data_IF_616384809179
#
_entry.id   IF_616384809179
#
_cell.length_a   1.000
_cell.length_b   1.000
_cell.length_c   1.000
_cell.angle_alpha   90.00
_cell.angle_beta   90.00
_cell.angle_gamma   90.00
#
_symmetry.space_group_name_H-M   'P 1'
#
loop_
_entity.id
_entity.type
_entity.pdbx_description
1 polymer ?
#
# COMPACT_ATOMS: atom_id res chain seq x y z
N UNK A 1 -32.57 -0.33 4.59
CA UNK A 1 -31.52 -0.65 3.93
C UNK A 1 -31.84 -1.57 2.83
N UNK A 2 -31.02 -0.59 2.01
CA UNK A 2 -30.91 -1.50 0.40
C UNK A 2 -30.09 -2.98 0.66
N UNK A 3 -30.14 -3.50 -0.09
CA UNK A 3 -29.12 -4.93 -0.20
C UNK A 3 -27.76 -4.67 -0.67
N UNK A 4 -27.91 -3.58 -1.24
CA UNK A 4 -26.54 -2.73 -1.71
C UNK A 4 -25.81 -2.58 -0.40
N UNK A 5 -26.73 -1.74 0.22
CA UNK A 5 -26.15 -0.91 1.51
C UNK A 5 -25.51 -2.18 2.74
N UNK A 6 -25.80 -3.36 2.79
CA UNK A 6 -25.46 -4.39 3.71
C UNK A 6 -24.40 -5.18 3.04
N UNK A 7 -24.52 -5.17 1.76
CA UNK A 7 -23.10 -5.73 1.31
C UNK A 7 -22.11 -4.93 1.29
N UNK A 8 -22.26 -3.68 1.01
CA UNK A 8 -21.09 -3.20 1.39
C UNK A 8 -20.44 -2.80 3.07
N UNK A 9 -21.25 -2.96 3.52
CA UNK A 9 -21.01 -2.82 5.09
C UNK A 9 -20.19 -4.07 5.59
N UNK A 10 -20.88 -5.19 5.09
CA UNK A 10 -20.09 -6.53 5.25
C UNK A 10 -18.44 -6.39 4.74
N UNK A 11 -18.45 -6.38 3.27
CA UNK A 11 -17.30 -5.57 2.47
C UNK A 11 -16.40 -5.25 3.18
N UNK A 12 -16.73 -3.56 3.59
CA UNK A 12 -15.85 -2.84 4.72
C UNK A 12 -15.31 -3.63 5.81
N UNK A 13 -16.35 -4.53 6.40
CA UNK A 13 -15.96 -5.41 7.63
C UNK A 13 -14.26 -6.26 7.65
N UNK A 14 -14.94 -6.67 6.75
CA UNK A 14 -13.73 -7.72 5.82
C UNK A 14 -12.93 -7.24 5.35
N UNK A 15 -12.77 -6.12 5.16
CA UNK A 15 -11.54 -5.59 4.38
C UNK A 15 -11.01 -4.93 5.47
N UNK A 16 -11.48 -4.07 6.79
CA UNK A 16 -10.74 -3.83 8.03
C UNK A 16 -10.22 -4.93 8.91
N UNK A 17 -11.31 -5.95 9.04
CA UNK A 17 -10.54 -7.30 9.50
C UNK A 17 -9.37 -7.73 8.83
N UNK A 18 -9.15 -7.48 7.43
CA UNK A 18 -7.72 -8.04 6.65
C UNK A 18 -6.60 -7.23 6.88
N UNK A 19 -7.08 -5.62 6.85
CA UNK A 19 -6.23 -4.80 7.31
C UNK A 19 -5.70 -4.84 8.45
N UNK A 20 -6.57 -5.50 9.59
CA UNK A 20 -5.86 -5.30 11.27
C UNK A 20 -4.70 -7.05 11.60
N UNK A 21 -5.30 -8.21 10.37
CA UNK A 21 -4.79 -9.14 10.52
C UNK A 21 -3.33 -9.06 10.13
N UNK A 22 -3.01 -7.99 8.89
CA UNK A 22 -2.28 -8.02 8.07
C UNK A 22 -1.35 -7.20 8.88
N UNK A 23 -1.74 -5.96 9.71
CA UNK A 23 -0.88 -5.52 10.65
C UNK A 23 -0.68 -6.15 11.91
N UNK A 24 -1.29 -7.17 12.54
CA UNK A 24 -0.81 -7.84 13.65
C UNK A 24 -0.02 -8.76 13.34
N UNK A 25 0.51 -9.29 12.16
CA UNK A 25 1.68 -10.42 11.90
C UNK A 25 2.89 -9.89 11.07
N UNK A 26 3.01 -8.76 12.11
CA UNK A 26 4.57 -7.96 12.09
C UNK A 26 5.26 -7.90 10.88
N UNK A 27 4.97 -7.78 10.08
CA UNK A 27 5.30 -8.12 8.41
C UNK A 27 5.20 -6.32 7.95
N UNK A 28 4.89 -5.42 8.37
CA UNK A 28 4.60 -4.07 7.87
C UNK A 28 5.04 -3.39 9.04
N UNK A 29 6.14 -2.28 8.62
CA UNK A 29 6.32 -1.16 9.52
C UNK A 29 5.30 -0.47 9.30
N UNK A 30 5.08 0.29 10.66
CA UNK A 30 4.20 1.26 10.94
C UNK A 30 3.73 2.25 9.89
N UNK A 31 4.85 2.58 9.19
CA UNK A 31 4.42 3.54 8.36
C UNK A 31 3.35 3.16 6.94
N UNK A 32 3.51 1.84 6.42
CA UNK A 32 2.83 1.41 5.37
C UNK A 32 1.00 0.68 6.03
N UNK A 33 1.08 0.45 7.47
CA UNK A 33 -0.22 0.35 7.73
C UNK A 33 -1.21 1.06 8.33
N UNK A 34 -0.09 2.73 8.44
CA UNK A 34 -0.49 4.02 9.01
C UNK A 34 -1.72 4.13 7.76
N UNK A 35 -1.23 3.98 6.21
CA UNK A 35 -1.92 4.81 4.77
C UNK A 35 -3.05 3.71 4.94
N UNK A 36 -2.94 2.56 5.27
CA UNK A 36 -4.35 2.10 4.66
C UNK A 36 -5.43 1.87 6.15
N UNK A 37 -5.22 2.68 7.02
CA UNK A 37 -5.75 2.60 8.33
C UNK A 37 -6.80 4.06 7.63
N UNK A 38 -5.60 5.09 7.25
CA UNK A 38 -6.59 6.30 7.14
C UNK A 38 -7.65 6.59 5.57
N UNK A 39 -7.19 5.22 4.71
CA UNK A 39 -8.18 4.89 3.47
C UNK A 39 -9.15 4.17 3.89
N UNK A 40 -9.33 3.31 4.71
CA UNK A 40 -10.56 2.78 5.30
C UNK A 40 -11.08 4.03 6.65
N UNK A 41 -10.77 4.61 7.21
CA UNK A 41 -11.15 5.47 7.77
C UNK A 41 -11.96 6.43 7.02
N UNK A 42 -11.48 6.93 6.10
CA UNK A 42 -11.71 7.68 4.69
C UNK A 42 -13.19 6.86 3.94
N UNK A 43 -13.01 5.61 4.02
CA UNK A 43 -14.03 5.01 3.33
C UNK A 43 -15.01 4.83 4.78
N UNK A 44 -15.36 4.46 5.73
CA UNK A 44 -15.81 4.66 6.69
C UNK A 44 -16.78 5.66 6.42
N UNK A 45 -16.17 7.20 6.69
CA UNK A 45 -16.43 8.12 6.73
C UNK A 45 -17.40 8.50 5.34
N UNK A 46 -16.94 8.23 4.21
CA UNK A 46 -17.83 8.11 2.94
C UNK A 46 -18.98 7.14 3.02
N UNK A 47 -19.00 5.91 3.50
CA UNK A 47 -20.40 4.73 3.79
C UNK A 47 -21.27 5.31 4.61
N UNK A 48 -20.73 6.18 5.80
CA UNK A 48 -21.78 7.13 6.82
C UNK A 48 -22.40 7.94 6.06
N UNK A 49 -21.79 9.23 5.28
CA UNK A 49 -22.31 10.02 4.72
C UNK A 49 -22.42 9.83 3.13
N UNK A 50 -23.63 9.31 2.63
CA UNK A 50 -23.85 8.98 1.21
C UNK A 50 -23.91 10.60 0.21
N UNK A 51 -24.33 11.30 1.16
CA UNK A 51 -24.46 12.59 0.60
C UNK A 51 -23.23 13.61 -0.14
N UNK A 52 -22.04 13.21 0.75
CA UNK A 52 -20.71 13.43 0.29
C UNK A 52 -20.53 13.16 -1.26
N UNK A 53 -20.51 12.27 -1.70
CA UNK A 53 -20.28 11.30 -3.03
C UNK A 53 -21.50 12.25 -3.65
N UNK A 54 -22.60 12.14 -3.91
CA UNK A 54 -23.57 12.88 -4.42
C UNK A 54 -23.57 14.19 -4.57
N UNK A 55 -23.04 14.70 -3.72
CA UNK A 55 -22.82 16.10 -3.88
C UNK A 55 -22.03 16.78 -5.02
N UNK A 56 -20.57 15.89 -4.43
CA UNK A 56 -19.34 16.03 -5.60
C UNK A 56 -19.56 15.77 -6.89
N UNK A 57 -20.14 14.14 -6.85
CA UNK A 57 -20.90 13.64 -8.20
C UNK A 57 -21.40 14.51 -9.28
N UNK A 58 -22.64 15.27 -8.56
CA UNK A 58 -23.31 16.48 -9.22
C UNK A 58 -22.55 17.56 -9.95
N UNK A 59 -21.87 18.25 -9.04
CA UNK A 59 -20.86 19.50 -8.85
C UNK A 59 -19.85 19.18 -10.33
N UNK A 60 -19.20 17.55 -10.53
CA UNK A 60 -18.25 17.17 -11.50
C UNK A 60 -19.15 17.02 -12.84
N UNK A 61 -20.04 16.80 -12.87
CA UNK A 61 -21.12 16.43 -14.23
C UNK A 61 -21.40 15.01 -14.22
N UNK A 62 -21.19 13.95 -13.07
CA UNK A 62 -21.33 12.08 -12.87
C UNK A 62 -23.13 12.77 -13.44
N UNK A 63 -23.37 11.97 -13.81
CA UNK A 63 -24.70 11.22 -14.22
C UNK A 63 -25.14 9.87 -13.21
N UNK A 64 -24.48 9.45 -13.27
CA UNK A 64 -24.77 8.58 -11.78
C UNK A 64 -23.20 8.40 -10.84
N UNK A 65 -24.03 8.77 -9.45
CA UNK A 65 -23.16 8.56 -8.11
C UNK A 65 -22.34 7.39 -8.28
N UNK A 66 -22.29 5.96 -8.92
CA UNK A 66 -21.81 5.02 -8.95
C UNK A 66 -20.58 5.09 -9.93
N UNK A 67 -20.32 5.82 -10.98
CA UNK A 67 -19.64 5.91 -11.81
C UNK A 67 -18.65 6.64 -11.26
N UNK A 68 -19.19 7.92 -10.53
CA UNK A 68 -18.03 8.67 -9.61
C UNK A 68 -17.31 7.87 -8.33
N UNK A 69 -17.67 7.09 -8.08
CA UNK A 69 -17.66 6.62 -6.58
C UNK A 69 -16.47 5.35 -7.25
N UNK A 70 -17.02 4.62 -8.74
CA UNK A 70 -15.93 3.89 -9.39
C UNK A 70 -14.68 4.27 -9.94
N UNK A 71 -14.34 6.16 -10.54
CA UNK A 71 -13.52 6.81 -11.04
C UNK A 71 -12.75 7.15 -9.53
N UNK A 72 -13.25 7.15 -8.53
CA UNK A 72 -12.32 7.54 -7.35
C UNK A 72 -11.81 6.40 -6.91
N UNK A 73 -12.36 5.47 -6.86
CA UNK A 73 -11.35 4.23 -6.19
C UNK A 73 -10.57 3.94 -7.07
N UNK A 74 -10.57 4.33 -8.67
CA UNK A 74 -9.95 3.82 -9.24
C UNK A 74 -8.60 4.40 -9.67
N UNK A 75 -8.88 5.91 -9.08
CA UNK A 75 -7.91 6.82 -9.30
C UNK A 75 -6.92 6.50 -7.57
N UNK A 76 -7.67 6.62 -6.44
CA UNK A 76 -6.88 6.02 -5.63
C UNK A 76 -5.68 4.96 -5.43
N UNK A 77 -6.64 3.60 -6.15
CA UNK A 77 -5.90 2.86 -6.62
C UNK A 77 -4.25 2.97 -7.19
N UNK A 78 -4.65 3.68 -8.07
CA UNK A 78 -2.93 4.18 -9.27
C UNK A 78 -2.42 4.56 -8.42
N UNK A 79 -2.82 5.67 -7.28
CA UNK A 79 -1.83 6.30 -6.75
C UNK A 79 -0.96 5.61 -5.58
N UNK A 80 -2.18 4.61 -5.22
CA UNK A 80 -1.36 3.81 -3.68
C UNK A 80 -0.50 2.87 -4.78
N UNK A 81 -0.42 2.21 -5.96
CA UNK A 81 0.34 1.73 -6.90
C UNK A 81 1.13 2.44 -7.31
N UNK A 82 1.25 3.76 -7.49
CA UNK A 82 2.35 4.33 -7.79
C UNK A 82 3.54 5.15 -6.70
N UNK A 83 3.01 5.03 -5.42
CA UNK A 83 3.49 5.19 -4.17
C UNK A 83 4.32 3.80 -3.70
N UNK A 84 3.83 2.17 -4.03
CA UNK A 84 4.39 1.61 -4.38
C UNK A 84 5.35 1.21 -5.04
N UNK A 85 4.99 1.38 -6.32
CA UNK A 85 6.44 1.85 -6.96
C UNK A 85 8.20 2.46 -6.59
N UNK A 86 7.20 3.48 -6.42
CA UNK A 86 8.31 4.51 -5.81
C UNK A 86 9.15 3.74 -4.62
N UNK A 87 8.31 2.78 -3.34
CA UNK A 87 9.27 1.87 -2.42
C UNK A 87 9.92 0.85 -2.67
N UNK A 88 9.10 0.37 -3.84
CA UNK A 88 10.18 -0.51 -4.40
C UNK A 88 10.87 -0.21 -5.21
N UNK A 89 11.35 0.96 -5.93
CA UNK A 89 12.25 1.26 -6.68
C UNK A 89 13.71 1.46 -5.71
N UNK A 90 13.21 2.35 -4.53
CA UNK A 90 14.14 2.56 -3.49
C UNK A 90 14.84 1.14 -2.63
N UNK A 91 13.98 0.30 -2.42
CA UNK A 91 14.34 -0.82 -1.92
C UNK A 91 15.84 -1.61 -2.66
N UNK A 92 15.11 -1.94 -4.25
CA UNK A 92 15.81 -2.53 -5.47
C UNK A 92 17.22 -2.05 -5.02
N UNK A 93 17.37 -0.65 -5.45
CA UNK A 93 18.91 -0.02 -5.14
C UNK A 93 19.49 0.02 -3.53
N UNK A 94 19.02 -0.14 -2.81
CA UNK A 94 19.60 -0.07 -1.87
C UNK A 94 19.99 -1.96 -1.57
N UNK A 95 19.44 -2.62 -2.15
CA UNK A 95 19.70 -4.05 -1.98
C UNK A 95 20.81 -4.47 -3.40
N UNK A 96 21.07 -3.40 -4.39
CA UNK A 96 21.79 -3.30 -4.87
C UNK A 96 23.41 -2.97 -4.58
N UNK A 97 23.13 -1.87 -3.76
CA UNK A 97 24.62 -1.43 -2.98
C UNK A 97 25.12 -2.73 -1.94
N UNK A 98 23.95 -3.45 -1.15
CA UNK A 98 24.33 -4.37 -0.32
C UNK A 98 25.28 -5.22 -1.10
N UNK A 99 24.42 -5.82 -1.93
CA UNK A 99 25.16 -7.01 -2.88
C UNK A 99 26.91 -6.23 -3.41
N UNK A 100 26.97 -5.39 -3.56
CA UNK A 100 27.88 -4.65 -4.20
C UNK A 100 28.95 -5.17 -2.99
N UNK A 101 28.70 -4.06 -1.51
CA UNK A 101 29.30 -4.36 -0.57
C UNK A 101 29.68 -5.56 -0.10
N UNK A 102 28.96 -6.23 -0.13
CA UNK A 102 28.87 -7.56 0.02
C UNK A 102 30.09 -8.30 -1.07
N UNK A 103 29.90 -8.25 -1.94
CA UNK A 103 31.19 -8.35 -2.87
C UNK A 103 32.74 -8.04 -2.76
N UNK A 104 32.42 -6.74 -2.85
CA UNK A 104 33.78 -6.20 -2.43
C UNK A 104 34.31 -6.90 -0.88
N UNK A 105 33.81 -6.95 -0.10
CA UNK A 105 34.02 -7.54 1.58
C UNK A 105 34.39 -9.30 1.20
N UNK A 106 33.19 -9.71 0.33
CA UNK A 106 34.62 -11.25 0.03
C UNK A 106 35.70 -10.89 -0.82
N UNK A 107 35.71 -10.57 -1.77
CA UNK A 107 36.80 -10.38 -2.23
C UNK A 107 38.04 -10.08 -1.22
N UNK A 108 37.64 -9.36 -1.18
CA UNK A 108 39.25 -9.22 0.54
C UNK A 108 39.34 -10.08 1.06
N UNK A 109 38.18 -10.99 1.92
CA UNK A 109 38.76 -11.88 2.51
C UNK A 109 39.32 -13.05 1.62
N UNK A 110 39.25 -13.14 0.43
CA UNK A 110 40.08 -14.51 -0.10
C UNK A 110 41.04 -13.27 -0.73
N UNK A 111 41.64 -12.57 -0.77
CA UNK A 111 43.05 -12.40 -0.62
C UNK A 111 43.83 -12.27 0.75
N UNK A 112 43.43 -12.00 1.65
CA UNK A 112 43.50 -12.35 2.77
C UNK A 112 44.15 -13.40 3.12
N UNK A 113 43.34 -14.57 2.84
CA UNK A 113 43.01 -15.90 3.08
C UNK A 113 44.52 -16.14 2.10
N UNK A 114 44.56 -16.13 0.51
CA UNK A 114 45.75 -16.08 -0.20
C UNK A 114 46.80 -15.93 0.46
N UNK A 115 47.28 -14.81 0.79
CA UNK A 115 48.25 -14.50 1.42
C UNK A 115 48.91 -15.46 2.93
N UNK A 116 48.08 -15.62 3.66
CA UNK A 116 48.51 -16.76 4.83
C UNK A 116 49.04 -17.39 4.66
N UNK A 117 48.46 -18.12 3.01
CA UNK A 117 48.82 -19.65 2.71
C UNK A 117 50.23 -19.74 2.15
N UNK A 118 50.29 -18.15 1.87
CA UNK A 118 51.83 -17.95 0.58
C UNK A 118 52.99 -17.83 2.21
N UNK A 119 52.91 -17.82 3.72
CA UNK A 119 53.76 -17.29 4.40
C UNK A 119 53.57 -19.05 5.48
#
# INVERSE_FOLDING_TARGET
MSILSIVMLVASVLFLYFVFRNINQNNILFEQAFMWIIIGFVLIVISIFDWIPVSIAKLLGFELTSNFVMSLAIFFLLIIVFLHTIAISKQKEQIKQLVQELSIMKQRMSKLESEKDEK
#
